data_IF_139119391735
#
_entry.id   IF_139119391735
#
_cell.length_a   1.000
_cell.length_b   1.000
_cell.length_c   1.000
_cell.angle_alpha   90.00
_cell.angle_beta   90.00
_cell.angle_gamma   90.00
#
_symmetry.space_group_name_H-M   'P 1'
#
loop_
_entity.id
_entity.type
_entity.pdbx_description
1 polymer ?
#
# COMPACT_ATOMS: atom_id res chain seq x y z
N UNK A 1 14.62 -0.27 51.46
CA UNK A 1 14.66 0.87 52.13
C UNK A 1 13.27 1.69 51.73
N UNK A 2 12.57 1.93 53.39
CA UNK A 2 11.97 3.18 53.29
C UNK A 2 10.34 3.66 52.48
N UNK A 3 9.14 3.11 52.60
CA UNK A 3 8.25 3.21 53.65
C UNK A 3 7.86 4.79 53.58
N UNK A 4 6.93 5.49 54.16
CA UNK A 4 6.14 6.61 54.37
C UNK A 4 6.60 7.66 53.40
N UNK A 5 5.51 9.20 52.94
CA UNK A 5 4.90 9.75 53.01
C UNK A 5 3.65 9.85 52.16
N UNK A 6 2.44 9.35 52.68
CA UNK A 6 1.40 10.17 53.76
C UNK A 6 0.41 11.58 52.67
N UNK A 7 -0.48 11.38 52.61
CA UNK A 7 -1.83 12.06 52.18
C UNK A 7 -1.91 13.84 52.63
N UNK A 8 -2.96 14.10 51.29
CA UNK A 8 -3.21 15.16 51.88
C UNK A 8 -4.57 15.58 51.00
N UNK A 9 -5.42 15.80 51.89
CA UNK A 9 -6.98 15.61 51.97
C UNK A 9 -8.36 16.58 51.21
N UNK A 10 -9.17 16.13 50.50
CA UNK A 10 -10.69 16.57 49.80
C UNK A 10 -10.80 17.55 50.33
N UNK A 11 -11.31 19.12 49.76
CA UNK A 11 -11.87 20.22 50.31
C UNK A 11 -13.19 20.73 48.90
N UNK A 12 -14.38 20.76 49.48
CA UNK A 12 -15.30 20.93 48.61
C UNK A 12 -16.03 21.97 48.32
N UNK A 13 -16.72 22.44 47.53
CA UNK A 13 -17.36 23.38 47.12
C UNK A 13 -17.71 25.50 47.99
N UNK A 14 -17.61 25.92 46.11
CA UNK A 14 -18.88 27.28 46.73
C UNK A 14 -18.97 27.80 45.26
N UNK A 15 -20.23 28.30 44.91
CA UNK A 15 -21.23 28.06 43.54
C UNK A 15 -21.27 29.74 43.17
N UNK A 16 -21.70 29.74 41.87
CA UNK A 16 -22.87 30.76 41.48
C UNK A 16 -21.47 32.34 40.90
N UNK A 17 -21.87 32.59 39.31
CA UNK A 17 -22.94 32.45 38.70
C UNK A 17 -22.29 34.05 37.85
N UNK A 18 -22.96 33.85 36.48
CA UNK A 18 -22.72 34.78 35.51
C UNK A 18 -21.59 36.33 34.97
N UNK A 19 -21.37 35.67 33.89
CA UNK A 19 -21.52 36.66 32.07
C UNK A 19 -20.64 36.31 31.31
N UNK A 20 -21.93 36.02 30.30
CA UNK A 20 -22.03 36.46 29.01
C UNK A 20 -20.44 36.27 28.01
N UNK A 21 -20.78 35.22 26.97
CA UNK A 21 -20.44 35.74 25.70
C UNK A 21 -19.17 35.17 25.31
N UNK A 22 -18.47 33.76 25.62
CA UNK A 22 -17.98 33.26 23.99
C UNK A 22 -18.10 31.64 23.83
N UNK A 23 -19.28 31.24 23.67
CA UNK A 23 -19.32 30.09 22.87
C UNK A 23 -19.09 30.09 21.43
N UNK A 24 -17.98 30.32 20.77
CA UNK A 24 -17.32 29.68 19.27
C UNK A 24 -16.28 29.01 19.95
N UNK A 25 -16.46 27.95 20.36
CA UNK A 25 -15.48 26.67 19.70
C UNK A 25 -15.94 26.11 18.86
N UNK A 26 -15.83 26.98 17.29
CA UNK A 26 -15.69 26.28 16.18
C UNK A 26 -15.20 24.90 16.02
N UNK A 27 -16.12 23.85 16.24
CA UNK A 27 -15.70 22.54 15.87
C UNK A 27 -15.37 22.82 14.78
N UNK A 28 -14.11 22.74 14.23
CA UNK A 28 -13.56 22.20 13.16
C UNK A 28 -13.46 20.46 13.04
N UNK A 29 -14.31 20.25 12.61
CA UNK A 29 -14.60 18.69 12.36
C UNK A 29 -13.26 19.10 11.12
N UNK A 30 -12.54 18.43 11.50
CA UNK A 30 -11.26 18.29 10.43
C UNK A 30 -11.61 16.72 9.82
N UNK A 31 -11.97 16.88 8.48
CA UNK A 31 -12.16 15.36 8.02
C UNK A 31 -10.86 15.25 8.03
N UNK A 32 -10.33 14.19 8.82
CA UNK A 32 -9.26 13.33 8.55
C UNK A 32 -9.66 12.67 7.09
N UNK A 33 -8.37 13.19 6.61
CA UNK A 33 -8.67 12.53 4.89
C UNK A 33 -8.53 10.97 5.24
N UNK A 34 -9.57 10.51 5.23
CA UNK A 34 -9.12 8.86 5.28
C UNK A 34 -8.41 8.55 4.22
N UNK A 35 -6.86 7.83 4.39
CA UNK A 35 -5.95 7.86 3.68
C UNK A 35 -6.33 6.64 2.83
N UNK A 36 -7.30 6.75 1.99
CA UNK A 36 -7.63 5.46 1.05
C UNK A 36 -7.07 4.77 0.07
N UNK A 37 -6.84 4.03 0.05
CA UNK A 37 -5.88 2.90 -0.40
C UNK A 37 -6.35 1.69 -1.07
N UNK A 38 -5.88 1.56 -2.10
CA UNK A 38 -6.38 0.18 -2.38
C UNK A 38 -5.34 -0.92 -2.70
N UNK A 39 -5.34 -1.96 -1.90
CA UNK A 39 -4.25 -3.23 -2.23
C UNK A 39 -5.19 -4.57 -3.12
N UNK A 40 -3.99 -4.47 -3.95
CA UNK A 40 -4.88 -6.02 -5.03
C UNK A 40 -3.37 -6.65 -5.07
N UNK A 41 -4.11 -7.93 -4.74
CA UNK A 41 -3.21 -8.86 -4.24
C UNK A 41 -3.11 -10.02 -5.73
N UNK A 42 -2.02 -10.51 -6.52
CA UNK A 42 -1.68 -10.74 -7.41
C UNK A 42 -2.47 -12.18 -8.19
N UNK A 43 -2.15 -13.02 -6.72
CA UNK A 43 -2.77 -14.39 -6.88
C UNK A 43 -4.70 -14.37 -6.99
N UNK A 44 -5.03 -13.46 -6.56
CA UNK A 44 -6.06 -13.31 -6.79
C UNK A 44 -6.79 -12.62 -8.03
N UNK A 45 -5.92 -12.37 -9.22
CA UNK A 45 -6.20 -11.97 -10.17
C UNK A 45 -7.26 -12.96 -10.95
N UNK A 46 -8.50 -12.69 -11.47
CA UNK A 46 -9.33 -13.66 -12.22
C UNK A 46 -8.66 -13.86 -13.11
N UNK A 47 -7.95 -13.98 -14.24
CA UNK A 47 -6.94 -14.62 -14.69
C UNK A 47 -5.70 -14.05 -14.62
N UNK A 48 -5.11 -14.94 -14.36
CA UNK A 48 -3.50 -15.19 -14.46
C UNK A 48 -2.90 -14.96 -15.98
N UNK A 49 -3.63 -15.44 -16.50
CA UNK A 49 -3.19 -14.94 -18.50
C UNK A 49 -2.19 -16.42 -18.53
N UNK A 50 -0.63 -15.87 -19.15
CA UNK A 50 0.44 -17.39 -18.74
C UNK A 50 1.25 -16.98 -17.75
N UNK A 51 1.00 -16.26 -16.71
CA UNK A 51 1.69 -16.02 -15.65
C UNK A 51 1.24 -17.41 -14.38
N UNK A 52 2.47 -17.63 -13.97
CA UNK A 52 2.69 -19.27 -12.58
C UNK A 52 2.20 -18.24 -11.41
N UNK A 53 1.47 -19.06 -11.08
CA UNK A 53 1.04 -18.48 -9.18
C UNK A 53 2.23 -18.92 -8.58
N UNK A 54 3.32 -18.41 -7.95
CA UNK A 54 4.58 -19.46 -7.25
C UNK A 54 4.83 -18.69 -5.72
N UNK A 55 4.88 -19.95 -4.88
CA UNK A 55 4.83 -19.49 -3.35
C UNK A 55 6.06 -19.98 -2.69
N UNK A 56 7.55 -19.90 -3.59
CA UNK A 56 8.56 -19.95 -3.00
C UNK A 56 9.27 -18.97 -2.36
N UNK A 57 8.75 -17.92 -2.23
CA UNK A 57 9.06 -16.69 -1.22
C UNK A 57 7.82 -16.28 -0.24
N UNK A 58 6.79 -17.37 0.19
CA UNK A 58 6.08 -17.22 1.00
C UNK A 58 6.36 -15.77 2.56
N UNK A 59 7.49 -16.69 3.07
CA UNK A 59 8.15 -16.18 4.00
C UNK A 59 8.58 -14.85 4.00
N UNK A 60 8.68 -14.21 3.24
CA UNK A 60 9.45 -12.96 1.95
C UNK A 60 7.73 -12.10 2.10
N UNK A 61 7.10 -12.60 1.27
CA UNK A 61 6.01 -11.78 0.41
C UNK A 61 4.76 -12.37 1.43
N UNK A 62 4.74 -13.08 2.63
CA UNK A 62 3.56 -13.15 3.18
C UNK A 62 1.97 -13.93 2.09
N UNK A 63 2.10 -13.82 0.98
CA UNK A 63 1.37 -14.20 -0.19
C UNK A 63 2.21 -14.88 -1.51
N UNK A 64 1.56 -15.79 -2.18
CA UNK A 64 1.56 -15.86 -3.44
C UNK A 64 1.76 -14.84 -4.48
N UNK A 65 2.34 -15.20 -5.26
CA UNK A 65 3.03 -14.11 -6.24
C UNK A 65 2.77 -14.80 -7.78
N UNK A 66 3.21 -13.86 -8.87
CA UNK A 66 2.76 -14.34 -10.06
C UNK A 66 4.50 -14.66 -10.51
N UNK A 67 4.78 -15.08 -10.91
CA UNK A 67 6.28 -15.41 -12.41
C UNK A 67 5.93 -15.32 -13.25
N UNK A 68 6.71 -14.78 -14.08
CA UNK A 68 6.33 -14.60 -15.78
C UNK A 68 7.47 -15.61 -16.28
N UNK A 69 7.98 -17.17 -15.74
CA UNK A 69 8.82 -17.76 -16.51
C UNK A 69 9.02 -17.47 -17.55
N UNK A 70 8.98 -17.75 -18.61
CA UNK A 70 7.97 -17.39 -20.08
C UNK A 70 9.77 -17.92 -21.30
N UNK A 71 10.62 -18.34 -20.32
CA UNK A 71 11.95 -18.70 -21.18
C UNK A 71 12.18 -17.64 -22.04
N UNK A 72 12.18 -16.26 -21.77
CA UNK A 72 12.51 -15.22 -22.95
C UNK A 72 11.32 -14.92 -23.40
N UNK A 73 9.92 -15.88 -23.70
CA UNK A 73 9.24 -15.24 -24.64
C UNK A 73 8.28 -14.96 -23.47
N UNK A 74 7.55 -13.68 -24.11
CA UNK A 74 6.36 -13.02 -23.21
C UNK A 74 5.32 -14.11 -23.14
N UNK A 75 4.40 -13.13 -22.03
CA UNK A 75 3.73 -14.37 -21.60
C UNK A 75 2.19 -13.72 -21.97
N UNK A 76 0.96 -14.20 -21.94
CA UNK A 76 -0.25 -13.55 -22.37
C UNK A 76 -0.17 -12.74 -20.27
N UNK A 77 -1.05 -11.60 -20.90
CA UNK A 77 -1.13 -10.23 -19.46
C UNK A 77 -2.47 -11.22 -18.42
N UNK A 78 -1.71 -11.22 -17.01
CA UNK A 78 -2.79 -11.50 -16.16
C UNK A 78 -3.88 -9.86 -15.84
N UNK A 79 -4.99 -10.22 -15.59
CA UNK A 79 -6.01 -9.12 -15.74
C UNK A 79 -6.94 -9.55 -14.53
N UNK A 80 -7.74 -8.06 -14.26
CA UNK A 80 -8.64 -8.49 -13.10
C UNK A 80 -9.29 -6.91 -12.53
N UNK A 81 -10.21 -7.26 -12.81
CA UNK A 81 -11.33 -5.61 -11.98
C UNK A 81 -11.09 -5.49 -10.84
N UNK A 82 -11.07 -4.08 -10.46
CA UNK A 82 -10.69 -3.46 -8.98
C UNK A 82 -11.90 -2.68 -9.07
N UNK A 83 -12.49 -2.41 -7.48
CA UNK A 83 -13.16 -0.77 -6.90
C UNK A 83 -12.58 0.25 -6.38
N UNK A 84 -12.31 1.02 -6.80
CA UNK A 84 -11.75 1.95 -6.23
C UNK A 84 -12.86 2.73 -5.32
N UNK A 85 -12.33 3.17 -4.01
CA UNK A 85 -13.48 3.71 -2.93
C UNK A 85 -13.72 5.30 -3.50
N UNK A 86 -12.71 5.66 -3.95
CA UNK A 86 -13.33 7.45 -4.96
C UNK A 86 -12.85 7.43 -5.81
N UNK A 87 -13.29 7.92 -6.95
CA UNK A 87 -12.54 9.04 -8.08
C UNK A 87 -11.60 10.06 -7.81
N UNK A 88 -10.09 9.63 -8.23
CA UNK A 88 -8.70 10.62 -8.03
C UNK A 88 -7.67 10.05 -8.35
N UNK A 89 -6.43 11.29 -7.79
CA UNK A 89 -5.64 10.47 -8.24
C UNK A 89 -4.83 9.54 -6.79
N UNK A 90 -4.04 8.18 -7.31
CA UNK A 90 -3.25 7.66 -6.42
C UNK A 90 -1.82 7.37 -6.82
N UNK A 91 -1.02 6.87 -5.80
CA UNK A 91 0.31 6.40 -6.27
C UNK A 91 0.44 4.85 -6.75
N UNK A 92 0.73 4.49 -7.78
CA UNK A 92 1.03 3.22 -7.54
C UNK A 92 2.10 2.67 -6.99
N UNK A 93 2.21 1.54 -6.60
CA UNK A 93 2.90 0.75 -5.86
C UNK A 93 3.01 -0.52 -6.49
N UNK A 94 4.04 -1.36 -7.08
CA UNK A 94 4.14 -2.85 -7.47
C UNK A 94 5.10 -3.26 -6.37
N UNK A 95 4.80 -4.56 -5.90
CA UNK A 95 5.58 -5.35 -4.58
C UNK A 95 6.41 -6.30 -6.12
N UNK A 96 7.78 -6.22 -6.28
CA UNK A 96 8.28 -7.00 -7.06
C UNK A 96 9.85 -7.25 -7.04
N UNK A 97 10.40 -8.47 -7.73
CA UNK A 97 11.34 -8.60 -7.41
C UNK A 97 12.36 -8.86 -9.30
N UNK A 98 13.74 -8.19 -9.45
CA UNK A 98 14.08 -8.72 -10.47
C UNK A 98 14.54 -10.00 -10.11
N UNK A 99 14.26 -11.55 -11.01
CA UNK A 99 14.90 -12.31 -10.44
C UNK A 99 16.49 -12.48 -10.52
N UNK A 100 17.09 -12.21 -12.18
CA UNK A 100 18.37 -12.28 -12.08
C UNK A 100 19.23 -11.75 -11.71
N UNK A 101 19.04 -10.18 -11.28
CA UNK A 101 19.99 -8.98 -10.36
C UNK A 101 20.64 -9.73 -9.21
N UNK A 102 20.81 -10.71 -8.85
CA UNK A 102 21.21 -11.01 -7.92
C UNK A 102 22.75 -11.92 -8.10
N UNK A 103 22.87 -12.44 -9.67
CA UNK A 103 23.79 -12.82 -10.23
C UNK A 103 24.41 -11.79 -11.18
N UNK A 104 23.77 -10.52 -11.30
CA UNK A 104 23.82 -9.61 -11.83
C UNK A 104 24.19 -10.15 -13.78
N UNK A 105 23.10 -10.56 -13.91
CA UNK A 105 22.97 -11.17 -15.32
C UNK A 105 22.38 -10.23 -16.12
N UNK A 106 22.69 -10.07 -17.08
CA UNK A 106 22.20 -8.90 -18.12
C UNK A 106 20.83 -9.07 -18.36
N UNK A 107 19.84 -7.83 -18.52
CA UNK A 107 17.89 -7.82 -18.75
C UNK A 107 17.40 -8.09 -17.27
N UNK A 108 16.43 -8.44 -17.44
CA UNK A 108 15.71 -8.28 -16.21
C UNK A 108 14.23 -9.48 -16.72
N UNK A 109 14.41 -10.56 -16.48
CA UNK A 109 13.17 -12.06 -16.99
C UNK A 109 11.82 -11.26 -16.39
N UNK A 110 10.83 -11.37 -17.50
CA UNK A 110 9.33 -11.11 -16.67
C UNK A 110 8.99 -9.44 -15.99
N UNK A 111 10.25 -8.84 -17.02
CA UNK A 111 9.35 -7.40 -16.75
C UNK A 111 8.36 -7.06 -17.54
N UNK A 112 7.90 -5.90 -17.03
CA UNK A 112 6.57 -5.86 -16.81
C UNK A 112 5.82 -4.57 -17.10
N UNK A 113 4.85 -4.24 -17.81
CA UNK A 113 4.02 -3.14 -17.76
C UNK A 113 2.51 -3.75 -16.95
N UNK A 114 2.28 -2.59 -15.84
CA UNK A 114 1.10 -2.38 -15.39
C UNK A 114 0.29 -1.31 -16.14
N UNK A 115 -0.98 -2.13 -16.83
CA UNK A 115 -2.37 -1.25 -17.36
C UNK A 115 -3.07 -0.96 -16.51
N UNK A 116 -3.74 0.09 -16.38
CA UNK A 116 -5.02 0.46 -15.66
C UNK A 116 -6.16 1.15 -16.49
N UNK A 117 -7.57 0.50 -17.05
CA UNK A 117 -8.57 0.90 -17.83
C UNK A 117 -7.55 0.94 -19.08
N UNK A 118 -7.24 -0.06 -19.89
CA UNK A 118 -6.14 -0.19 -20.98
C UNK A 118 -4.90 0.76 -21.06
N UNK A 119 -5.05 1.50 -20.87
CA UNK A 119 -3.60 2.76 -20.34
C UNK A 119 -2.26 2.42 -19.54
N UNK A 120 -1.31 2.03 -20.26
CA UNK A 120 0.07 1.36 -19.64
C UNK A 120 0.70 2.74 -18.79
N UNK A 121 1.00 1.84 -18.08
CA UNK A 121 2.02 3.32 -17.26
C UNK A 121 3.39 3.40 -17.59
N UNK A 122 3.91 4.43 -17.52
CA UNK A 122 5.61 4.80 -18.05
C UNK A 122 6.72 4.18 -18.12
N UNK A 123 6.30 3.38 -16.26
CA UNK A 123 7.45 2.63 -16.19
C UNK A 123 7.09 0.96 -16.28
N UNK A 124 8.48 0.63 -16.47
CA UNK A 124 8.36 -1.26 -16.61
C UNK A 124 9.51 -1.60 -15.18
N UNK A 125 8.27 -2.26 -14.46
CA UNK A 125 8.34 -2.97 -13.56
C UNK A 125 9.06 -4.52 -13.40
N UNK A 126 9.45 -4.70 -12.16
CA UNK A 126 10.50 -5.93 -12.37
C UNK A 126 12.03 -6.08 -12.61
N UNK A 127 12.27 -4.98 -12.45
CA UNK A 127 14.20 -4.50 -13.08
C UNK A 127 14.79 -3.70 -12.05
N UNK A 128 14.13 -3.35 -11.14
CA UNK A 128 14.89 -2.93 -10.02
C UNK A 128 16.13 -3.42 -8.76
N UNK A 129 15.55 -4.18 -8.12
CA UNK A 129 16.25 -4.57 -7.08
C UNK A 129 16.19 -6.35 -6.91
N UNK A 130 17.41 -6.94 -6.85
CA UNK A 130 17.57 -8.60 -6.50
C UNK A 130 16.70 -8.65 -5.39
N UNK A 131 15.95 -8.12 -4.24
CA UNK A 131 15.31 -8.50 -3.57
C UNK A 131 13.47 -7.85 -3.39
N UNK A 132 12.83 -8.14 -2.78
CA UNK A 132 11.34 -8.02 -2.78
C UNK A 132 11.48 -6.82 -2.57
N UNK A 133 11.13 -6.08 -3.21
CA UNK A 133 10.63 -4.41 -2.93
C UNK A 133 9.03 -3.75 -3.63
N UNK A 134 9.35 -2.56 -2.73
CA UNK A 134 7.88 -1.55 -3.29
C UNK A 134 8.93 -0.98 -4.73
N UNK A 135 8.56 -1.05 -6.04
CA UNK A 135 8.62 -0.44 -7.13
C UNK A 135 7.70 0.83 -7.13
N UNK A 136 8.24 1.88 -7.29
CA UNK A 136 7.09 3.41 -7.77
C UNK A 136 6.82 3.26 -9.11
N UNK A 137 5.42 3.40 -9.16
CA UNK A 137 5.01 3.39 -10.63
C UNK A 137 4.45 4.94 -10.90
N UNK A 138 4.44 5.63 -10.20
CA UNK A 138 4.28 7.28 -10.11
C UNK A 138 1.89 7.53 -9.63
N UNK A 139 2.34 8.67 -10.33
CA UNK A 139 1.02 9.03 -10.34
C UNK A 139 0.16 8.87 -11.60
N UNK A 140 -0.87 7.93 -10.77
CA UNK A 140 -2.15 7.81 -12.23
C UNK A 140 -3.16 8.41 -11.36
N UNK A 141 -4.76 8.73 -12.34
CA UNK A 141 -5.73 9.47 -12.32
C UNK A 141 -7.16 8.58 -12.70
N UNK A 142 -7.73 7.93 -11.74
CA UNK A 142 -8.41 7.14 -11.58
C UNK A 142 -10.23 7.33 -11.40
#
# INVERSE_FOLDING_TARGET
>A
MKRREFMGFVGNTSLCLLASQFTLLAQFKSKAAAQEFVFVEAEQFANHGGWELDQQSMEQMGSPYLLAHGLGIPVQDATTDIKFPTAGTYRVWVRTRDWVAPWNAPGAPGKFQLKINGKALKETFGTKSATWHWHDGGMVKV
#
